data_IF_726387369343
#
_entry.id   IF_726387369343
#
_cell.length_a   1.000
_cell.length_b   1.000
_cell.length_c   1.000
_cell.angle_alpha   90.00
_cell.angle_beta   90.00
_cell.angle_gamma   90.00
#
_symmetry.space_group_name_H-M   'P 1'
#
loop_
_entity.id
_entity.type
_entity.pdbx_description
1 polymer ?
#
# COMPACT_ATOMS: atom_id res chain seq x y z
N UNK A 1 20.61 27.60 0.79
CA UNK A 1 20.06 26.68 0.66
C UNK A 1 18.81 26.25 -0.52
N UNK A 2 19.59 24.97 -1.12
CA UNK A 2 18.63 24.45 -2.71
C UNK A 2 17.41 24.13 -1.90
N UNK A 3 16.38 24.68 -3.09
CA UNK A 3 15.46 24.40 -2.77
C UNK A 3 15.02 22.47 -3.74
N UNK A 4 15.01 21.90 -2.95
CA UNK A 4 14.38 20.61 -3.53
C UNK A 4 13.30 20.48 -3.70
N UNK A 5 13.24 20.67 -5.11
CA UNK A 5 11.60 20.12 -6.05
C UNK A 5 11.43 19.33 -5.68
N UNK A 6 10.09 19.15 -5.17
CA UNK A 6 9.30 18.18 -4.67
C UNK A 6 8.65 17.00 -5.63
N UNK A 7 9.66 16.21 -6.53
CA UNK A 7 9.56 15.06 -7.27
C UNK A 7 8.19 14.75 -6.81
N UNK A 8 7.52 14.95 -5.76
CA UNK A 8 6.22 14.21 -5.71
C UNK A 8 4.99 14.97 -5.75
N UNK A 9 5.29 16.03 -6.77
CA UNK A 9 4.16 17.26 -7.07
C UNK A 9 3.43 16.66 -7.76
N UNK A 10 3.14 15.62 -8.98
CA UNK A 10 2.30 15.44 -9.57
C UNK A 10 2.59 13.94 -9.94
N UNK A 11 1.22 12.86 -9.65
CA UNK A 11 1.67 11.74 -9.99
C UNK A 11 0.86 11.00 -11.24
N UNK A 12 1.00 10.49 -12.30
CA UNK A 12 0.14 9.53 -13.06
C UNK A 12 -0.33 8.44 -12.80
N UNK A 13 -1.50 7.91 -13.22
CA UNK A 13 -1.89 7.15 -13.31
C UNK A 13 -1.76 5.66 -14.01
N UNK A 14 -0.91 4.71 -13.53
CA UNK A 14 -0.24 3.87 -14.52
C UNK A 14 -0.95 2.31 -14.41
N UNK A 15 -2.27 2.45 -13.75
CA UNK A 15 -2.58 0.50 -13.56
C UNK A 15 -3.69 0.84 -12.90
N UNK A 16 -4.47 -0.12 -12.95
CA UNK A 16 -5.13 -0.58 -12.02
C UNK A 16 -4.78 -1.81 -11.39
N UNK A 17 -5.06 -1.93 -9.85
CA UNK A 17 -4.97 -2.94 -8.68
C UNK A 17 -6.07 -3.82 -8.82
N UNK A 18 -5.95 -5.00 -8.83
CA UNK A 18 -7.14 -5.78 -9.10
C UNK A 18 -6.97 -7.17 -8.30
N UNK A 19 -8.06 -7.06 -6.99
CA UNK A 19 -7.50 -8.40 -6.01
C UNK A 19 -7.55 -9.78 -6.78
N UNK A 20 -6.54 -10.43 -6.52
CA UNK A 20 -6.42 -11.72 -7.66
C UNK A 20 -7.60 -12.59 -7.06
N UNK A 21 -8.25 -12.70 -5.96
CA UNK A 21 -9.36 -13.46 -5.44
C UNK A 21 -10.33 -13.43 -5.99
N UNK A 22 -10.72 -12.06 -5.66
CA UNK A 22 -12.36 -11.93 -6.39
C UNK A 22 -12.83 -11.43 -7.78
N UNK A 23 -11.32 -10.83 -8.49
CA UNK A 23 -11.04 -10.02 -9.61
C UNK A 23 -11.97 -8.69 -9.86
N UNK A 24 -11.92 -8.31 -8.52
CA UNK A 24 -12.42 -7.12 -8.77
C UNK A 24 -11.34 -6.45 -8.38
N UNK A 25 -11.49 -4.91 -9.28
CA UNK A 25 -10.64 -3.93 -8.89
C UNK A 25 -10.88 -3.11 -8.03
N UNK A 26 -9.47 -2.69 -7.10
CA UNK A 26 -9.62 -2.25 -5.72
C UNK A 26 -8.60 -0.95 -5.67
N UNK A 27 -8.44 -0.30 -6.84
CA UNK A 27 -7.60 0.76 -6.49
C UNK A 27 -6.59 1.18 -8.33
N UNK A 28 -5.95 2.01 -7.50
CA UNK A 28 -5.18 2.56 -8.84
C UNK A 28 -3.22 2.35 -8.53
N UNK A 29 -2.79 2.11 -8.88
CA UNK A 29 -0.99 2.58 -9.24
C UNK A 29 -1.06 3.58 -9.99
N UNK A 30 0.03 4.55 -8.87
CA UNK A 30 0.51 5.97 -9.39
C UNK A 30 2.13 5.47 -9.88
N UNK A 31 2.38 6.55 -10.53
CA UNK A 31 3.86 6.90 -10.52
C UNK A 31 4.23 8.11 -10.83
N UNK A 32 5.77 8.81 -9.91
CA UNK A 32 6.10 10.00 -10.15
C UNK A 32 7.08 10.08 -11.63
N UNK A 33 7.48 11.39 -11.90
CA UNK A 33 8.44 11.41 -12.74
C UNK A 33 10.01 10.92 -12.17
N UNK A 34 10.31 10.73 -10.91
CA UNK A 34 11.44 9.98 -10.54
C UNK A 34 11.69 8.43 -10.92
N UNK A 35 10.06 7.94 -11.17
CA UNK A 35 9.74 6.50 -11.36
C UNK A 35 9.45 5.52 -9.59
N UNK A 36 9.16 6.89 -9.13
CA UNK A 36 8.52 6.40 -7.67
C UNK A 36 7.02 5.35 -7.85
N UNK A 37 6.94 5.03 -7.37
CA UNK A 37 5.61 4.37 -7.69
C UNK A 37 4.82 3.87 -5.82
N UNK A 38 3.59 4.35 -6.01
CA UNK A 38 2.73 4.33 -4.84
C UNK A 38 1.33 3.90 -5.15
N UNK A 39 0.44 2.78 -4.43
CA UNK A 39 -0.67 2.81 -4.37
C UNK A 39 -1.72 3.12 -3.27
N UNK A 40 -2.48 3.68 -4.89
CA UNK A 40 -3.84 3.67 -3.78
C UNK A 40 -5.16 3.02 -3.73
N UNK A 41 -5.37 2.55 -2.84
CA UNK A 41 -6.86 1.91 -2.90
C UNK A 41 -7.74 2.81 -2.67
N UNK A 42 -8.78 2.12 -2.83
CA UNK A 42 -10.28 2.89 -2.99
C UNK A 42 -10.85 2.94 -1.74
N UNK A 43 -11.01 4.00 -0.86
CA UNK A 43 -11.41 3.64 0.49
C UNK A 43 -13.05 2.94 0.15
N UNK A 44 -13.30 2.28 0.45
CA UNK A 44 -14.47 0.78 0.67
C UNK A 44 -15.28 1.70 1.68
N UNK A 45 -16.43 2.58 1.52
CA UNK A 45 -17.80 2.76 1.91
C UNK A 45 -18.28 2.04 2.84
N UNK A 46 -17.31 0.69 2.67
CA UNK A 46 -17.85 -0.63 3.63
C UNK A 46 -17.15 -0.29 4.80
N UNK A 47 -18.53 -0.14 5.74
CA UNK A 47 -18.27 -0.35 7.31
C UNK A 47 -17.93 -1.73 7.45
N UNK A 48 -17.12 -2.63 7.29
CA UNK A 48 -17.41 -3.82 7.10
C UNK A 48 -15.89 -4.57 7.01
N UNK A 49 -14.59 -4.24 7.71
CA UNK A 49 -13.17 -4.86 7.15
C UNK A 49 -13.94 -6.70 6.98
N UNK A 50 -13.97 -7.54 5.81
CA UNK A 50 -13.18 -8.53 6.14
C UNK A 50 -11.89 -8.90 6.80
N UNK A 51 -11.93 -9.59 7.77
CA UNK A 51 -10.79 -9.83 8.32
C UNK A 51 -9.79 -10.52 7.45
N UNK A 52 -8.98 -9.93 6.72
CA UNK A 52 -7.60 -11.10 6.31
C UNK A 52 -7.49 -11.72 7.54
N UNK A 53 -7.40 -13.13 7.63
CA UNK A 53 -6.97 -13.98 8.93
C UNK A 53 -5.45 -13.10 8.77
N UNK A 54 -5.12 -12.14 9.77
CA UNK A 54 -3.81 -11.84 10.37
C UNK A 54 -3.17 -12.87 10.89
N UNK A 55 -2.30 -13.19 9.98
CA UNK A 55 -1.52 -14.38 10.52
C UNK A 55 -0.48 -14.27 11.75
N UNK A 56 -1.17 -14.96 12.96
CA UNK A 56 -0.42 -15.19 14.39
C UNK A 56 0.61 -15.42 14.22
N UNK A 57 1.70 -14.04 13.98
CA UNK A 57 3.14 -13.53 14.64
C UNK A 57 2.87 -13.95 15.93
N UNK A 58 2.63 -14.98 16.20
CA UNK A 58 3.35 -15.34 17.63
C UNK A 58 4.61 -14.61 18.10
N UNK A 59 4.99 -13.59 18.93
CA UNK A 59 6.41 -13.07 19.16
C UNK A 59 6.27 -14.06 20.47
N UNK A 60 7.14 -15.02 20.30
CA UNK A 60 7.41 -15.88 21.11
C UNK A 60 9.05 -15.38 22.29
N UNK A 61 8.37 -14.22 23.29
CA UNK A 61 9.46 -14.07 24.59
C UNK A 61 10.06 -14.95 24.42
N UNK A 62 11.74 -15.29 24.27
CA UNK A 62 12.26 -16.15 24.44
C UNK A 62 13.79 -15.63 24.17
N UNK A 63 14.87 -15.48 25.21
CA UNK A 63 15.43 -15.40 26.50
C UNK A 63 16.57 -15.04 26.31
N UNK A 64 17.14 -13.98 27.78
CA UNK A 64 18.65 -13.44 27.73
C UNK A 64 19.41 -14.30 27.02
N UNK A 65 20.49 -13.27 26.70
CA UNK A 65 21.88 -13.82 26.37
C UNK A 65 22.82 -13.31 27.01
N UNK A 66 23.65 -13.86 28.06
CA UNK A 66 24.13 -13.68 29.18
C UNK A 66 25.62 -12.81 28.38
#
# INVERSE_FOLDING_TARGET
MPEFENIRTAAEAIGRITCIKTSVEVGLLYRWDNGDTQAALYEDNLSETPSCPEQQSNPDLSSNRS
#
